data_IF_808301019265
#
_entry.id   IF_808301019265
#
_cell.length_a   1.000
_cell.length_b   1.000
_cell.length_c   1.000
_cell.angle_alpha   90.00
_cell.angle_beta   90.00
_cell.angle_gamma   90.00
#
_symmetry.space_group_name_H-M   'P 1'
#
loop_
_entity.id
_entity.type
_entity.pdbx_description
1 polymer ?
#
# COMPACT_ATOMS: atom_id res chain seq x y z
N UNK A 1 8.15 6.83 -40.72
CA UNK A 1 8.04 6.20 -39.35
C UNK A 1 8.55 7.50 -38.43
N UNK A 2 7.37 8.24 -37.58
CA UNK A 2 7.84 9.43 -36.72
C UNK A 2 8.60 8.47 -35.61
N UNK A 3 9.98 8.64 -35.40
CA UNK A 3 10.77 8.28 -33.99
C UNK A 3 9.87 8.36 -32.93
N UNK A 4 9.44 7.48 -31.87
CA UNK A 4 8.84 8.04 -30.79
C UNK A 4 9.91 8.85 -29.91
N UNK A 5 9.32 10.02 -28.94
CA UNK A 5 9.91 10.22 -28.06
C UNK A 5 9.75 10.02 -26.57
N UNK A 6 11.28 9.47 -26.20
CA UNK A 6 11.48 9.38 -24.74
C UNK A 6 11.22 9.99 -23.87
N UNK A 7 10.63 9.91 -22.86
CA UNK A 7 10.37 10.98 -21.72
C UNK A 7 11.20 10.36 -20.46
N UNK A 8 12.07 11.14 -19.97
CA UNK A 8 13.05 10.27 -18.80
C UNK A 8 12.52 11.21 -17.65
N UNK A 9 11.58 10.31 -16.83
CA UNK A 9 11.10 11.13 -15.28
C UNK A 9 12.29 10.89 -14.63
N UNK A 10 12.80 11.82 -13.40
CA UNK A 10 13.49 11.67 -12.11
C UNK A 10 13.38 10.08 -11.30
N UNK A 11 14.53 10.26 -10.64
CA UNK A 11 14.76 8.60 -10.27
C UNK A 11 13.45 7.23 -10.57
N UNK A 12 13.39 6.95 -12.34
CA UNK A 12 12.82 5.90 -12.53
C UNK A 12 13.65 4.94 -13.57
N UNK A 13 14.02 4.22 -13.58
CA UNK A 13 14.75 3.68 -14.30
C UNK A 13 14.67 3.21 -16.10
N UNK A 14 13.49 3.23 -16.34
CA UNK A 14 13.11 3.33 -17.81
C UNK A 14 12.75 4.14 -18.22
N UNK A 15 12.59 4.84 -19.44
CA UNK A 15 11.80 5.73 -20.09
C UNK A 15 10.06 5.75 -20.53
N UNK A 16 9.46 6.63 -20.42
CA UNK A 16 8.18 6.20 -20.93
C UNK A 16 8.60 6.43 -22.62
N UNK A 17 7.69 6.04 -23.34
CA UNK A 17 7.51 6.03 -24.96
C UNK A 17 6.28 6.61 -25.52
N UNK A 18 6.77 7.80 -26.42
CA UNK A 18 5.70 8.78 -27.04
C UNK A 18 5.58 8.41 -28.64
N UNK A 19 4.88 7.74 -29.05
CA UNK A 19 4.63 7.47 -30.48
C UNK A 19 3.74 8.80 -30.71
N UNK A 20 4.30 9.01 -32.10
CA UNK A 20 3.91 10.60 -32.95
C UNK A 20 3.95 11.54 -32.28
N UNK A 21 4.58 12.04 -31.24
CA UNK A 21 4.98 13.20 -30.62
C UNK A 21 4.80 14.15 -29.51
N UNK A 22 4.62 14.97 -29.62
CA UNK A 22 4.94 15.92 -27.84
C UNK A 22 3.69 16.42 -27.31
N UNK A 23 2.58 15.91 -28.08
CA UNK A 23 1.21 16.01 -27.61
C UNK A 23 0.58 16.18 -26.54
N UNK A 24 1.44 14.70 -26.12
CA UNK A 24 1.43 14.65 -24.47
C UNK A 24 1.77 15.40 -23.59
N UNK A 25 2.98 15.82 -23.81
CA UNK A 25 3.57 16.34 -22.71
C UNK A 25 2.91 17.78 -22.07
N UNK A 26 1.96 18.82 -22.85
CA UNK A 26 1.21 19.80 -21.83
C UNK A 26 0.70 18.65 -21.16
N UNK A 27 -0.55 17.89 -21.23
CA UNK A 27 -1.32 16.96 -20.42
C UNK A 27 -0.67 16.35 -18.99
N UNK A 28 0.65 15.76 -19.30
CA UNK A 28 1.27 14.97 -18.61
C UNK A 28 2.37 16.31 -17.52
N UNK A 29 2.23 17.44 -17.74
CA UNK A 29 3.09 18.01 -16.99
C UNK A 29 1.91 18.69 -16.43
N UNK A 30 0.84 19.26 -16.43
CA UNK A 30 -0.29 19.28 -16.10
C UNK A 30 -1.16 18.56 -14.22
N UNK A 31 -0.91 17.02 -14.90
CA UNK A 31 -1.32 16.28 -13.75
C UNK A 31 -0.03 15.69 -13.43
N UNK A 32 1.14 16.16 -13.61
CA UNK A 32 2.45 15.53 -12.51
C UNK A 32 3.32 16.54 -12.96
N UNK A 33 2.90 18.20 -12.17
CA UNK A 33 4.09 19.79 -12.06
C UNK A 33 4.69 19.28 -11.36
N UNK A 34 4.89 18.45 -10.32
CA UNK A 34 6.25 18.46 -9.79
C UNK A 34 7.28 16.99 -9.48
N UNK A 35 7.40 16.51 -10.99
CA UNK A 35 7.72 15.10 -11.01
C UNK A 35 8.59 15.67 -12.23
N UNK A 36 9.88 16.06 -12.03
CA UNK A 36 10.71 16.69 -13.25
C UNK A 36 11.02 15.56 -14.02
N UNK A 37 10.79 15.63 -15.41
CA UNK A 37 11.03 14.35 -16.80
C UNK A 37 11.81 15.55 -17.77
N UNK A 38 12.40 15.00 -18.61
CA UNK A 38 13.26 15.02 -20.08
C UNK A 38 12.95 14.60 -21.15
N UNK A 39 12.73 15.17 -22.31
CA UNK A 39 12.56 14.24 -23.32
C UNK A 39 14.41 13.84 -23.32
N UNK A 40 15.05 12.48 -23.83
CA UNK A 40 16.64 11.89 -24.02
C UNK A 40 16.19 11.16 -25.70
N UNK A 41 17.28 11.31 -26.29
CA UNK A 41 17.18 10.78 -27.32
C UNK A 41 17.31 9.28 -27.50
N UNK A 42 16.63 8.66 -28.85
CA UNK A 42 16.53 6.91 -28.31
C UNK A 42 17.85 6.40 -28.89
N UNK A 43 19.00 7.19 -29.38
CA UNK A 43 20.21 6.38 -29.44
C UNK A 43 21.03 5.96 -28.69
N UNK A 44 21.46 4.92 -28.47
CA UNK A 44 22.15 3.99 -27.19
C UNK A 44 21.58 3.93 -26.04
N UNK A 45 20.47 4.15 -25.78
CA UNK A 45 19.34 3.22 -25.19
C UNK A 45 18.81 1.74 -25.04
N UNK A 46 19.67 0.70 -24.73
CA UNK A 46 19.40 -0.44 -24.52
C UNK A 46 18.24 -1.12 -23.54
N UNK A 47 17.14 -0.27 -23.32
CA UNK A 47 16.36 -0.19 -21.87
C UNK A 47 14.72 -0.12 -23.08
N UNK A 48 14.11 -1.14 -22.78
CA UNK A 48 12.83 -1.22 -23.03
C UNK A 48 11.75 0.37 -22.34
N UNK A 49 10.87 0.91 -22.64
CA UNK A 49 10.66 1.67 -22.32
C UNK A 49 9.43 1.10 -20.95
N UNK A 50 9.23 1.53 -19.83
CA UNK A 50 8.03 0.80 -18.96
C UNK A 50 7.17 0.69 -19.62
N UNK A 51 6.41 2.00 -20.10
CA UNK A 51 4.82 1.95 -20.96
C UNK A 51 5.37 2.95 -22.42
N UNK A 52 4.40 2.58 -23.54
CA UNK A 52 4.01 3.69 -24.67
C UNK A 52 2.75 4.31 -24.39
N UNK A 53 2.47 5.42 -25.12
CA UNK A 53 1.22 6.18 -25.07
C UNK A 53 1.16 6.28 -26.42
N UNK A 54 0.36 5.80 -27.16
CA UNK A 54 -0.18 5.82 -28.47
C UNK A 54 -1.07 6.97 -28.50
N UNK A 55 -1.08 7.18 -29.75
CA UNK A 55 -2.33 8.14 -30.23
C UNK A 55 -3.14 7.24 -31.10
N UNK A 56 -4.24 6.55 -30.99
CA UNK A 56 -5.55 6.64 -31.86
C UNK A 56 -6.20 7.47 -32.86
N UNK A 57 -6.63 8.59 -32.52
CA UNK A 57 -7.32 9.71 -32.32
C UNK A 57 -7.21 10.96 -32.10
N UNK A 58 -8.12 12.19 -32.75
CA UNK A 58 -7.71 13.09 -31.99
C UNK A 58 -8.27 13.27 -30.48
N UNK A 59 -8.93 12.29 -29.96
CA UNK A 59 -9.38 12.23 -28.68
C UNK A 59 -9.55 11.31 -27.79
N UNK A 60 -8.46 10.18 -28.61
CA UNK A 60 -8.29 8.76 -28.28
C UNK A 60 -6.57 8.70 -27.92
N UNK A 61 -6.34 8.00 -27.13
CA UNK A 61 -4.97 7.73 -27.03
C UNK A 61 -5.04 5.98 -26.11
N UNK A 62 -4.06 5.08 -25.90
CA UNK A 62 -3.40 4.27 -25.34
C UNK A 62 -2.33 4.29 -25.01
N UNK A 63 -2.52 3.36 -23.96
CA UNK A 63 -1.16 3.25 -22.85
C UNK A 63 -0.96 1.60 -22.79
N UNK A 64 -0.01 1.17 -23.30
CA UNK A 64 0.71 -0.07 -23.25
C UNK A 64 1.65 -0.47 -22.78
N UNK A 65 1.45 -1.06 -21.40
CA UNK A 65 2.67 -1.28 -20.42
C UNK A 65 2.89 -2.55 -20.79
N UNK A 66 3.87 -3.15 -20.82
CA UNK A 66 4.24 -4.26 -21.15
C UNK A 66 4.20 -5.23 -20.17
N UNK A 67 4.23 -4.57 -18.64
CA UNK A 67 4.48 -5.68 -17.33
C UNK A 67 2.83 -5.19 -16.58
N UNK A 68 2.01 -4.48 -17.23
CA UNK A 68 0.58 -4.84 -16.40
C UNK A 68 -0.19 -5.29 -16.83
N UNK A 69 -0.90 -6.12 -15.95
CA UNK A 69 -1.89 -7.52 -16.53
C UNK A 69 -3.00 -7.06 -16.49
N UNK A 70 -3.19 -5.41 -16.65
CA UNK A 70 -4.30 -4.71 -17.54
C UNK A 70 -4.85 -5.28 -18.97
N UNK A 71 -5.75 -4.75 -19.81
CA UNK A 71 -5.49 -4.96 -21.22
C UNK A 71 -5.59 -3.80 -21.48
N UNK A 72 -5.01 -3.29 -22.20
CA UNK A 72 -4.27 -2.02 -22.90
C UNK A 72 -6.36 -1.35 -23.61
N UNK A 73 -6.34 -0.13 -22.78
CA UNK A 73 -7.99 0.44 -23.47
C UNK A 73 -7.60 2.00 -24.17
N UNK A 74 -8.72 2.17 -25.17
CA UNK A 74 -8.88 3.34 -25.36
C UNK A 74 -9.38 4.46 -24.60
N UNK A 75 -9.04 5.71 -24.51
CA UNK A 75 -9.03 6.40 -23.24
C UNK A 75 -9.18 7.86 -24.02
N UNK A 76 -9.92 8.71 -23.58
CA UNK A 76 -9.67 9.76 -23.90
C UNK A 76 -8.27 10.40 -22.53
N UNK A 77 -7.76 11.65 -22.85
CA UNK A 77 -6.16 12.33 -22.67
C UNK A 77 -6.14 12.47 -21.25
N UNK A 78 -7.02 12.67 -20.33
CA UNK A 78 -6.97 12.47 -18.80
C UNK A 78 -7.14 11.48 -18.57
N UNK A 79 -8.27 9.93 -19.19
CA UNK A 79 -8.01 9.02 -18.31
C UNK A 79 -6.73 8.11 -18.86
N UNK A 80 -6.12 8.91 -19.81
CA UNK A 80 -4.99 7.97 -20.56
C UNK A 80 -3.50 8.57 -19.31
N UNK A 81 -3.70 9.33 -19.18
CA UNK A 81 -2.59 10.10 -18.13
C UNK A 81 -3.27 9.51 -16.44
N UNK A 82 -4.03 9.35 -16.04
CA UNK A 82 -4.17 8.62 -14.94
C UNK A 82 -3.64 6.98 -15.23
N UNK A 83 -4.13 6.48 -16.14
CA UNK A 83 -3.31 5.28 -16.14
C UNK A 83 -1.85 5.31 -16.37
N UNK A 84 -1.54 6.09 -17.23
CA UNK A 84 0.19 6.31 -16.95
C UNK A 84 0.25 6.76 -15.52
N UNK A 85 -0.25 7.32 -14.29
CA UNK A 85 0.00 7.44 -13.28
C UNK A 85 0.23 6.26 -12.66
N UNK A 86 -0.78 5.50 -13.06
CA UNK A 86 -0.43 4.10 -12.38
C UNK A 86 0.40 3.27 -12.61
N UNK A 87 0.63 3.35 -13.94
CA UNK A 87 2.19 2.78 -14.59
C UNK A 87 3.67 3.55 -13.83
N UNK A 88 4.05 4.96 -13.64
CA UNK A 88 4.29 5.41 -13.18
C UNK A 88 4.98 5.02 -11.50
N UNK A 89 3.55 4.77 -11.17
CA UNK A 89 3.81 4.07 -9.38
C UNK A 89 4.65 2.78 -9.75
N UNK A 90 4.22 2.06 -10.16
CA UNK A 90 4.55 1.01 -10.41
C UNK A 90 6.28 0.86 -10.88
N UNK A 91 6.68 1.61 -11.94
CA UNK A 91 7.68 1.86 -12.58
C UNK A 91 8.68 2.18 -11.36
N UNK A 92 8.22 3.15 -10.70
CA UNK A 92 9.02 3.45 -9.32
C UNK A 92 9.80 2.50 -8.58
N UNK A 93 8.47 1.21 -8.21
CA UNK A 93 8.68 -0.01 -7.51
C UNK A 93 9.83 -0.67 -7.78
N UNK A 94 9.44 -0.80 -9.03
CA UNK A 94 10.58 -1.57 -9.96
C UNK A 94 12.21 -0.97 -10.21
N UNK A 95 12.17 0.10 -10.05
CA UNK A 95 13.00 1.29 -9.70
C UNK A 95 13.72 0.91 -8.64
N UNK A 96 12.80 0.74 -7.62
CA UNK A 96 13.06 1.33 -6.11
C UNK A 96 12.35 0.01 -5.74
N UNK A 97 12.84 -1.35 -5.53
CA UNK A 97 12.54 -2.24 -4.90
C UNK A 97 12.82 -2.40 -3.22
N UNK A 98 13.41 -1.65 -2.99
CA UNK A 98 13.52 -1.36 -1.20
C UNK A 98 12.44 -0.03 -0.71
N UNK A 99 11.38 0.31 -1.51
CA UNK A 99 10.29 1.03 -1.47
C UNK A 99 8.86 0.18 -0.81
N UNK A 100 8.78 0.46 0.33
CA UNK A 100 6.87 0.12 0.79
C UNK A 100 6.21 1.09 0.13
N UNK A 101 5.07 0.70 -0.40
CA UNK A 101 3.98 1.08 -1.15
C UNK A 101 2.60 1.12 -0.14
N UNK A 102 1.84 1.96 0.52
CA UNK A 102 0.45 2.27 0.48
C UNK A 102 -0.30 2.84 -0.21
N UNK A 103 -1.66 1.91 -0.39
CA UNK A 103 -2.81 3.01 -1.10
C UNK A 103 -3.03 3.92 -0.16
N UNK A 104 -2.71 5.67 0.22
CA UNK A 104 -2.88 6.62 0.64
C UNK A 104 -2.93 7.64 0.37
N UNK A 105 -3.27 8.71 0.52
CA UNK A 105 -3.05 10.42 0.58
C UNK A 105 -1.91 10.45 1.38
N UNK A 106 -0.77 11.77 1.45
CA UNK A 106 -0.40 11.79 2.72
C UNK A 106 -0.22 13.34 2.26
N UNK A 107 -0.38 14.24 3.25
CA UNK A 107 -0.04 15.68 3.51
C UNK A 107 0.68 16.23 4.20
N UNK A 108 1.59 17.03 4.32
CA UNK A 108 2.49 17.57 5.41
C UNK A 108 1.56 18.56 6.40
N UNK A 109 1.37 18.11 7.79
CA UNK A 109 0.71 18.66 8.86
C UNK A 109 1.81 19.33 10.05
N UNK A 110 1.77 20.62 10.09
CA UNK A 110 2.88 21.11 11.02
C UNK A 110 3.99 20.60 10.49
N UNK A 111 5.26 20.01 11.20
CA UNK A 111 6.49 19.46 10.91
C UNK A 111 6.60 17.91 10.47
N UNK A 112 5.58 16.94 10.21
CA UNK A 112 5.02 15.91 10.00
C UNK A 112 4.63 15.69 8.42
N UNK A 113 4.74 14.06 8.19
CA UNK A 113 3.68 13.60 7.36
C UNK A 113 2.51 13.15 8.26
N UNK A 114 1.49 13.40 7.77
CA UNK A 114 0.27 12.20 8.52
C UNK A 114 -0.40 11.83 6.99
N UNK A 115 -0.44 10.27 7.09
CA UNK A 115 -0.97 9.52 6.13
C UNK A 115 -2.40 9.03 5.84
N UNK A 116 -3.01 9.04 5.12
CA UNK A 116 -4.55 8.51 5.15
C UNK A 116 -4.77 7.28 4.29
N UNK A 117 -4.34 5.98 4.62
CA UNK A 117 -4.83 4.68 3.91
C UNK A 117 -5.88 4.73 4.29
N UNK A 118 -7.01 4.87 3.26
CA UNK A 118 -8.33 4.08 3.32
C UNK A 118 -8.65 3.34 2.14
N UNK A 119 -9.67 2.63 2.12
CA UNK A 119 -10.59 1.83 1.22
C UNK A 119 -11.07 2.74 -0.43
N UNK A 120 -11.75 2.46 -1.31
CA UNK A 120 -12.39 2.93 -1.78
C UNK A 120 -13.84 3.91 -1.85
N UNK A 121 -13.33 5.30 -1.75
CA UNK A 121 -14.44 6.39 -1.89
C UNK A 121 -14.77 6.63 -0.13
N UNK A 122 -13.05 6.33 0.58
CA UNK A 122 -13.66 7.42 2.34
C UNK A 122 -13.13 9.10 1.93
N UNK A 123 -12.94 9.44 0.71
CA UNK A 123 -12.83 10.96 0.33
C UNK A 123 -11.41 11.71 0.78
N UNK A 124 -10.45 10.99 0.30
CA UNK A 124 -9.30 11.00 0.00
C UNK A 124 -8.72 12.69 -0.44
N UNK A 125 -9.25 12.37 -2.06
CA UNK A 125 -8.99 13.50 -2.59
C UNK A 125 -9.23 14.73 -2.48
N UNK A 126 -10.89 14.49 -1.60
CA UNK A 126 -11.28 15.88 -1.50
C UNK A 126 -11.10 16.61 -0.02
N UNK A 127 -10.27 15.47 1.03
CA UNK A 127 -9.71 16.23 1.69
C UNK A 127 -8.51 16.57 1.85
N UNK A 128 -7.75 15.96 0.68
CA UNK A 128 -6.18 16.10 0.77
C UNK A 128 -6.23 17.98 -0.64
N UNK A 129 -7.55 18.06 -1.53
CA UNK A 129 -7.43 18.86 -2.05
C UNK A 129 -7.67 19.98 -0.95
N UNK A 130 -9.11 19.97 0.00
CA UNK A 130 -9.35 21.13 1.40
C UNK A 130 -8.13 21.46 2.19
N UNK A 131 -7.34 20.31 2.45
CA UNK A 131 -5.81 20.83 3.48
C UNK A 131 -5.03 21.63 2.23
N UNK A 132 -5.12 21.35 1.33
CA UNK A 132 -3.97 21.65 -0.08
C UNK A 132 -4.25 23.29 -0.23
N UNK A 133 -5.85 23.76 0.00
CA UNK A 133 -6.33 24.86 -0.46
C UNK A 133 -5.68 25.39 1.39
N UNK A 134 -6.24 25.09 2.25
CA UNK A 134 -5.33 25.98 3.19
C UNK A 134 -3.77 26.25 3.35
N UNK A 135 -3.06 25.44 2.62
CA UNK A 135 -1.56 25.93 2.33
C UNK A 135 -0.84 24.36 2.77
N UNK A 136 -1.15 23.51 3.26
CA UNK A 136 -0.50 22.29 4.05
C UNK A 136 0.24 21.34 2.63
N UNK A 137 1.24 21.56 2.51
CA UNK A 137 1.88 20.64 1.00
C UNK A 137 1.78 19.48 0.93
N UNK A 138 1.10 19.18 0.30
CA UNK A 138 0.43 17.46 -0.69
C UNK A 138 1.68 16.86 -1.08
N UNK A 139 1.71 15.50 -0.52
CA UNK A 139 2.78 14.90 -1.16
C UNK A 139 2.46 13.88 -1.85
N UNK A 140 0.97 13.52 -1.55
CA UNK A 140 0.30 12.74 -2.45
C UNK A 140 -1.11 12.84 -2.10
N UNK A 141 -1.77 11.99 -3.41
CA UNK A 141 -3.44 11.81 -3.41
C UNK A 141 -4.39 10.27 -3.38
N UNK A 142 -2.81 9.25 -3.68
CA UNK A 142 -3.47 8.06 -4.28
C UNK A 142 -2.54 7.05 -3.83
N UNK A 143 -1.21 7.07 -3.84
CA UNK A 143 -0.31 5.78 -3.05
C UNK A 143 1.20 6.92 -2.71
N UNK A 144 1.45 6.55 -1.27
CA UNK A 144 2.42 6.74 -0.70
C UNK A 144 3.52 5.79 -0.51
N UNK A 145 4.97 6.22 -1.49
CA UNK A 145 5.84 5.05 -0.87
C UNK A 145 6.36 5.58 0.54
N UNK A 146 6.93 4.85 1.00
CA UNK A 146 7.75 4.76 1.89
C UNK A 146 8.71 4.24 1.60
N UNK A 147 9.97 4.97 2.66
CA UNK A 147 11.76 4.87 2.96
C UNK A 147 11.62 4.36 4.10
N UNK A 148 12.88 3.52 4.45
CA UNK A 148 13.03 3.06 5.97
C UNK A 148 14.49 3.42 5.43
N UNK A 149 14.94 4.62 6.39
CA UNK A 149 16.53 5.48 6.56
C UNK A 149 17.63 4.01 7.05
N UNK A 150 18.69 3.45 6.63
CA UNK A 150 19.54 2.14 7.44
C UNK A 150 20.10 2.85 8.53
N UNK A 151 20.45 4.21 8.77
CA UNK A 151 21.24 4.51 10.30
C UNK A 151 20.03 5.08 11.02
N UNK A 152 19.19 5.79 10.91
CA UNK A 152 18.29 6.47 11.53
C UNK A 152 17.14 5.45 12.21
N UNK A 153 16.90 4.49 11.10
CA UNK A 153 15.49 3.51 11.25
C UNK A 153 13.93 4.70 10.65
N UNK A 154 14.28 5.96 10.85
CA UNK A 154 13.40 6.75 10.15
C UNK A 154 12.62 6.30 9.20
N UNK A 155 11.31 5.83 9.26
CA UNK A 155 10.14 5.30 8.22
C UNK A 155 9.52 6.68 7.35
N UNK A 156 10.16 7.01 6.25
CA UNK A 156 9.39 8.44 5.77
C UNK A 156 8.72 8.31 4.32
N UNK A 157 7.51 8.54 4.33
CA UNK A 157 7.22 9.18 2.94
C UNK A 157 7.83 10.40 2.24
N UNK A 158 7.45 9.66 0.37
CA UNK A 158 7.85 9.95 -0.73
C UNK A 158 7.34 10.78 -0.97
N UNK A 159 7.01 11.93 -1.34
CA UNK A 159 6.19 12.86 -2.43
C UNK A 159 6.67 12.16 -3.80
N UNK A 160 5.25 12.66 -4.38
CA UNK A 160 5.01 11.84 -5.60
C UNK A 160 4.89 13.43 -6.83
N UNK A 161 4.89 14.35 -6.45
CA UNK A 161 4.40 15.50 -7.56
C UNK A 161 3.55 15.40 -8.63
N UNK A 162 2.36 14.66 -7.78
CA UNK A 162 1.37 14.22 -8.37
C UNK A 162 0.32 15.47 -8.15
N UNK A 163 -0.36 16.52 -9.13
CA UNK A 163 -1.43 16.85 -8.76
C UNK A 163 -2.94 15.94 -8.13
N UNK A 164 -3.13 16.91 -7.29
CA UNK A 164 -4.77 15.51 -7.00
C UNK A 164 -5.95 15.56 -7.67
N UNK A 165 -6.27 14.47 -7.62
CA UNK A 165 -7.29 14.51 -8.77
C UNK A 165 -8.35 14.08 -8.29
N UNK A 166 -9.29 15.06 -8.24
CA UNK A 166 -11.01 14.83 -8.38
C UNK A 166 -11.76 14.25 -9.26
N UNK A 167 -12.57 13.72 -7.97
CA UNK A 167 -13.92 13.14 -9.11
C UNK A 167 -14.86 14.38 -8.55
N UNK A 168 -15.76 14.25 -10.21
CA UNK A 168 -16.72 15.04 -10.60
C UNK A 168 -17.94 14.19 -10.67
N UNK A 169 -19.42 15.07 -10.40
CA UNK A 169 -18.79 16.17 -9.46
C UNK A 169 -18.99 16.11 -8.25
N UNK A 170 -18.71 17.13 -7.41
CA UNK A 170 -18.27 17.29 -6.16
C UNK A 170 -19.57 16.62 -5.18
N UNK A 171 -19.81 16.06 -4.03
CA UNK A 171 -20.48 16.03 -3.35
C UNK A 171 -21.30 17.31 -3.16
N UNK A 172 -22.76 16.79 -2.80
CA UNK A 172 -23.47 17.82 -2.39
C UNK A 172 -23.23 18.71 -0.92
N UNK A 173 -22.57 18.51 0.01
CA UNK A 173 -22.17 18.43 1.32
C UNK A 173 -20.88 19.17 1.24
N UNK A 174 -20.49 19.77 -0.25
CA UNK A 174 -19.32 20.86 -0.06
C UNK A 174 -19.67 21.57 -0.61
N UNK A 175 -19.45 22.96 0.22
CA UNK A 175 -19.96 24.90 0.03
C UNK A 175 -19.64 24.96 -1.28
N UNK A 176 -20.34 26.25 -1.57
CA UNK A 176 -20.38 26.96 -2.70
C UNK A 176 -19.36 27.11 -2.93
N UNK A 177 -18.57 28.13 -2.18
CA UNK A 177 -17.09 28.96 -2.28
C UNK A 177 -15.93 27.61 -2.14
N UNK A 178 -16.45 26.48 -1.78
CA UNK A 178 -15.25 25.19 -2.29
C UNK A 178 -15.41 24.94 -3.65
N UNK A 179 -16.45 25.05 -3.73
CA UNK A 179 -16.70 24.21 -5.01
C UNK A 179 -16.45 25.28 -6.07
N UNK A 180 -16.58 26.13 -5.94
CA UNK A 180 -16.61 27.50 -7.01
C UNK A 180 -14.67 27.52 -6.95
N UNK A 181 -14.16 27.06 -5.62
CA UNK A 181 -12.66 27.40 -6.04
C UNK A 181 -12.08 26.15 -6.73
N UNK A 182 -12.64 24.88 -6.34
CA UNK A 182 -11.99 23.40 -7.20
C UNK A 182 -12.46 23.77 -8.75
N UNK A 183 -13.51 24.80 -9.22
CA UNK A 183 -13.52 24.96 -10.35
C UNK A 183 -12.05 25.99 -11.35
N UNK A 184 -12.38 26.67 -10.71
CA UNK A 184 -11.12 28.11 -10.46
C UNK A 184 -9.81 27.53 -10.75
N UNK A 185 -9.21 26.01 -9.85
CA UNK A 185 -8.13 25.59 -9.68
C UNK A 185 -7.81 24.22 -10.56
N UNK A 186 -9.19 23.69 -11.52
CA UNK A 186 -9.33 22.77 -12.36
C UNK A 186 -8.11 23.21 -13.72
N UNK A 187 -7.13 22.55 -13.91
CA UNK A 187 -6.06 22.49 -15.38
C UNK A 187 -6.48 21.46 -16.31
N UNK A 188 -6.98 20.52 -15.81
CA UNK A 188 -6.99 19.31 -16.42
C UNK A 188 -8.52 18.33 -16.20
N UNK A 189 -9.13 18.20 -17.11
CA UNK A 189 -10.82 17.62 -16.95
C UNK A 189 -11.28 16.86 -18.07
N UNK A 190 -11.84 16.39 -17.32
CA UNK A 190 -13.31 15.28 -18.17
C UNK A 190 -14.05 15.10 -18.01
N UNK A 191 -15.38 14.44 -17.91
CA UNK A 191 -16.58 14.18 -17.43
C UNK A 191 -16.10 13.50 -15.67
N UNK A 192 -15.54 12.80 -15.29
CA UNK A 192 -15.55 12.01 -14.49
C UNK A 192 -14.30 12.32 -13.49
N UNK A 193 -13.24 13.45 -14.33
CA UNK A 193 -11.60 13.57 -13.18
C UNK A 193 -11.70 15.52 -13.50
N UNK A 194 -11.24 16.06 -12.24
CA UNK A 194 -10.67 17.17 -12.59
C UNK A 194 -9.46 16.81 -11.60
N UNK A 195 -8.15 17.46 -12.01
CA UNK A 195 -6.56 18.26 -11.38
C UNK A 195 -6.52 19.07 -11.15
N UNK A 196 -6.52 19.15 -9.86
CA UNK A 196 -5.98 20.90 -9.27
C UNK A 196 -5.03 21.25 -9.74
N UNK A 197 -4.80 22.40 -9.77
CA UNK A 197 -3.40 23.23 -9.34
C UNK A 197 -3.21 24.45 -8.84
N UNK A 198 -2.02 25.10 -8.52
CA UNK A 198 -1.51 25.93 -7.73
C UNK A 198 -1.70 25.64 -6.22
N UNK A 199 -1.19 24.44 -6.38
CA UNK A 199 -1.45 23.70 -4.52
C UNK A 199 0.03 23.61 -4.21
N UNK A 200 0.20 23.84 -3.20
CA UNK A 200 1.89 23.42 -2.77
C UNK A 200 2.23 21.68 -2.41
N UNK A 201 3.41 21.28 -4.30
CA UNK A 201 3.38 20.25 -4.06
C UNK A 201 5.19 19.95 -4.26
N UNK A 202 5.52 19.03 -3.19
CA UNK A 202 6.61 18.91 -3.28
C UNK A 202 7.14 17.98 -4.35
N UNK A 203 8.70 18.18 -4.45
CA UNK A 203 8.94 17.38 -5.92
C UNK A 203 8.83 15.82 -5.61
N UNK A 204 8.78 15.24 -6.76
CA UNK A 204 8.68 13.83 -6.44
C UNK A 204 9.61 13.20 -5.75
N UNK A 205 10.16 12.16 -5.02
CA UNK A 205 10.99 11.67 -3.98
C UNK A 205 11.92 12.45 -2.60
N UNK A 206 10.83 13.91 -2.27
CA UNK A 206 10.90 14.83 -1.44
C UNK A 206 10.59 13.63 -0.67
N UNK A 207 11.40 13.07 0.77
CA UNK A 207 10.55 12.56 1.95
C UNK A 207 10.59 13.22 3.24
N UNK A 208 9.45 13.30 3.67
CA UNK A 208 9.35 13.77 5.07
C UNK A 208 8.82 12.27 5.96
N UNK A 209 9.59 12.71 7.23
CA UNK A 209 8.94 11.56 8.30
C UNK A 209 7.68 11.41 8.60
N UNK A 210 7.06 10.14 8.85
CA UNK A 210 5.83 10.03 9.52
C UNK A 210 5.41 10.03 10.67
N UNK A 211 4.58 10.92 11.21
CA UNK A 211 4.17 11.55 12.29
C UNK A 211 2.99 10.76 12.60
N UNK A 212 2.00 10.51 11.91
CA UNK A 212 0.62 9.98 12.19
C UNK A 212 0.44 9.33 11.27
N UNK A 213 -1.01 8.47 11.27
CA UNK A 213 -1.93 7.30 10.61
C UNK A 213 -3.03 8.09 10.72
N UNK A 214 -3.76 8.42 9.70
CA UNK A 214 -5.80 8.62 10.36
C UNK A 214 -6.19 7.76 9.28
N UNK A 215 -6.48 7.01 10.09
CA UNK A 215 -7.92 6.39 9.46
C UNK A 215 -9.12 6.88 9.25
N UNK A 216 -9.98 7.12 7.59
CA UNK A 216 -10.56 7.98 7.05
C UNK A 216 -11.95 7.16 7.20
N UNK A 217 -13.00 7.22 7.88
CA UNK A 217 -14.63 6.79 7.92
C UNK A 217 -16.12 7.90 7.47
N UNK A 218 -15.97 7.56 6.50
CA UNK A 218 -17.70 8.64 6.01
C UNK A 218 -19.03 7.81 6.11
N UNK A 219 -19.40 7.06 7.19
CA UNK A 219 -20.52 6.25 7.31
C UNK A 219 -21.40 7.85 6.92
N UNK A 220 -22.59 6.98 5.70
CA UNK A 220 -23.76 7.44 5.19
C UNK A 220 -24.63 8.28 6.51
N UNK A 221 -24.99 7.71 7.20
CA UNK A 221 -25.92 8.11 8.22
C UNK A 221 -25.38 8.85 9.69
N UNK A 222 -23.88 9.13 9.11
CA UNK A 222 -23.41 10.15 10.39
C UNK A 222 -23.71 11.18 10.41
N UNK A 223 -24.78 11.61 11.32
CA UNK A 223 -25.26 13.16 11.66
C UNK A 223 -24.59 14.07 12.56
N UNK A 224 -23.05 13.38 13.22
CA UNK A 224 -22.47 14.08 13.71
C UNK A 224 -21.67 14.95 13.60
N UNK A 225 -20.86 16.03 14.21
CA UNK A 225 -19.63 17.05 14.20
C UNK A 225 -18.48 15.82 13.59
N UNK A 226 -17.26 16.21 12.86
CA UNK A 226 -16.17 15.29 12.57
C UNK A 226 -15.46 15.30 13.88
N UNK A 227 -14.70 13.80 14.03
CA UNK A 227 -14.44 13.44 15.17
C UNK A 227 -13.10 13.14 15.44
N UNK A 228 -12.30 13.26 15.72
CA UNK A 228 -10.98 12.00 15.77
C UNK A 228 -10.49 11.72 17.46
N UNK A 229 -10.78 9.88 17.24
CA UNK A 229 -10.15 8.99 17.59
C UNK A 229 -9.24 8.42 17.95
N UNK A 230 -8.67 7.79 18.87
CA UNK A 230 -7.59 6.20 18.57
C UNK A 230 -7.81 5.65 17.93
N UNK A 231 -7.11 4.81 17.13
CA UNK A 231 -7.22 3.56 17.09
C UNK A 231 -6.74 2.09 17.19
N UNK A 232 -7.55 1.09 17.58
CA UNK A 232 -6.69 0.08 18.68
C UNK A 232 -5.51 -0.53 17.60
N UNK A 233 -4.04 -0.64 18.25
CA UNK A 233 -3.49 -1.62 17.41
C UNK A 233 -3.70 -2.54 16.57
N UNK A 234 -4.65 -3.17 16.22
CA UNK A 234 -4.94 -4.80 16.17
C UNK A 234 -5.38 -4.21 14.75
N UNK A 235 -6.17 -2.97 14.69
CA UNK A 235 -7.38 -2.53 13.66
C UNK A 235 -6.82 -1.77 12.51
N UNK A 236 -5.57 -1.08 13.30
CA UNK A 236 -4.69 -0.25 12.56
C UNK A 236 -3.80 -1.22 11.49
N UNK A 237 -3.25 -2.57 12.31
CA UNK A 237 -2.25 -3.04 12.27
C UNK A 237 -2.62 -4.08 10.63
N UNK A 238 -4.24 -4.17 10.65
CA UNK A 238 -5.19 -5.17 9.62
C UNK A 238 -5.30 -3.98 8.82
N UNK A 239 -5.32 -3.08 8.92
CA UNK A 239 -5.74 -1.63 7.47
C UNK A 239 -4.64 -1.57 6.87
N UNK A 240 -3.44 -1.40 7.71
CA UNK A 240 -2.05 -0.82 6.85
C UNK A 240 -1.61 -2.44 6.41
N UNK A 241 -1.62 -3.39 6.91
CA UNK A 241 -1.13 -4.44 6.26
C UNK A 241 -1.90 -4.66 4.64
N UNK A 242 -3.57 -4.55 4.43
CA UNK A 242 -4.49 -4.36 3.47
C UNK A 242 -4.15 -3.16 2.41
N UNK A 243 -3.62 -1.84 3.13
CA UNK A 243 -2.98 -1.03 1.78
C UNK A 243 -1.93 -1.19 1.20
N UNK A 244 -1.09 -1.99 1.95
CA UNK A 244 0.22 -2.14 0.91
C UNK A 244 0.14 -2.85 -0.15
N UNK A 245 0.37 -2.46 -1.45
CA UNK A 245 0.44 -2.82 -2.71
C UNK A 245 1.79 -3.05 -3.42
N UNK A 246 2.74 -2.81 -2.85
CA UNK A 246 4.08 -3.10 -3.27
C UNK A 246 4.33 -4.48 -2.45
N UNK A 247 4.38 -5.51 -3.76
CA UNK A 247 4.49 -7.07 -3.79
C UNK A 247 5.84 -7.24 -4.06
N UNK A 248 6.89 -6.21 -4.09
CA UNK A 248 8.15 -6.70 -4.50
C UNK A 248 8.79 -6.77 -3.50
N UNK A 249 8.36 -6.35 -2.10
CA UNK A 249 8.73 -6.09 -1.29
C UNK A 249 8.45 -7.36 -0.70
N UNK A 250 9.67 -8.00 0.50
CA UNK A 250 9.32 -9.28 1.35
C UNK A 250 8.18 -9.02 2.45
N UNK A 251 7.21 -10.14 2.28
CA UNK A 251 6.17 -9.90 3.53
C UNK A 251 6.80 -9.07 4.71
N UNK A 252 7.58 -10.25 5.04
CA UNK A 252 8.09 -9.81 6.42
C UNK A 252 8.72 -8.49 6.69
N UNK A 253 8.98 -8.24 5.77
CA UNK A 253 9.97 -6.49 5.83
C UNK A 253 8.31 -5.58 5.86
N UNK A 254 7.34 -5.91 4.95
CA UNK A 254 5.92 -4.98 4.90
C UNK A 254 5.32 -5.08 6.27
N UNK A 255 5.56 -6.26 6.50
CA UNK A 255 4.74 -6.42 8.44
C UNK A 255 5.51 -5.92 9.27
N UNK A 256 7.23 -5.75 9.56
CA UNK A 256 7.53 -5.16 10.60
C UNK A 256 7.44 -3.73 10.47
N UNK A 257 7.58 -2.89 8.82
CA UNK A 257 7.07 -1.49 9.05
C UNK A 257 6.08 -1.17 9.58
N UNK A 258 4.75 -2.26 9.08
CA UNK A 258 3.46 -1.76 9.31
C UNK A 258 3.61 -1.94 11.27
N UNK A 259 4.09 -3.38 11.86
CA UNK A 259 4.16 -2.80 13.27
C UNK A 259 4.46 -1.66 13.83
N UNK A 260 5.88 -1.35 13.11
CA UNK A 260 6.60 -0.43 13.95
C UNK A 260 5.71 1.25 13.63
N UNK A 261 5.36 1.05 12.27
CA UNK A 261 3.70 2.10 12.18
C UNK A 261 3.23 2.59 13.47
N UNK A 262 2.19 1.23 13.57
CA UNK A 262 1.43 1.31 14.68
C UNK A 262 1.56 1.35 16.36
N UNK A 263 2.80 1.01 16.25
CA UNK A 263 3.79 0.95 17.55
C UNK A 263 3.99 2.62 18.08
N UNK A 264 4.90 3.15 16.98
CA UNK A 264 5.86 4.36 17.16
C UNK A 264 5.18 5.55 17.06
N UNK A 265 3.96 5.65 16.18
CA UNK A 265 3.29 7.12 15.76
C UNK A 265 1.60 7.39 16.45
N UNK A 266 1.07 7.73 16.76
CA UNK A 266 -0.30 7.91 16.72
C UNK A 266 -1.43 7.62 15.91
N UNK A 267 -2.01 6.29 15.82
CA UNK A 267 -2.70 5.99 14.67
C UNK A 267 -4.02 6.52 14.87
N UNK A 268 -4.87 7.19 14.48
CA UNK A 268 -6.15 7.82 14.26
C UNK A 268 -7.39 7.21 13.51
N UNK A 269 -8.67 7.83 14.09
CA UNK A 269 -9.75 7.71 13.07
C UNK A 269 -10.50 8.90 12.91
N UNK A 270 -10.74 9.21 12.08
CA UNK A 270 -11.64 10.40 11.23
C UNK A 270 -12.91 10.22 10.97
N UNK A 271 -13.58 10.19 11.95
CA UNK A 271 -15.22 10.06 11.23
C UNK A 271 -15.86 11.51 10.90
N UNK A 272 -15.95 11.85 9.24
CA UNK A 272 -16.89 13.02 9.44
C UNK A 272 -17.37 12.54 8.20
N UNK A 273 -19.12 14.03 7.42
CA UNK A 273 -19.30 13.94 6.53
C UNK A 273 -19.09 15.22 5.73
N UNK A 274 -18.69 16.42 5.96
CA UNK A 274 -18.24 17.66 5.33
C UNK A 274 -16.74 17.22 5.78
N UNK A 275 -16.26 17.89 4.43
CA UNK A 275 -14.51 17.89 4.56
C UNK A 275 -14.33 19.17 4.94
N UNK A 276 -15.16 20.30 4.85
CA UNK A 276 -14.45 21.51 5.54
C UNK A 276 -14.00 21.33 6.76
N UNK A 277 -15.32 20.98 7.73
CA UNK A 277 -15.45 20.40 8.92
C UNK A 277 -14.02 19.95 9.89
N UNK A 278 -13.76 18.63 8.67
CA UNK A 278 -12.36 17.61 8.93
C UNK A 278 -11.26 18.47 8.76
N UNK A 279 -11.43 19.33 7.98
CA UNK A 279 -10.02 20.32 7.80
C UNK A 279 -9.99 21.07 8.55
N UNK A 280 -10.86 21.88 9.25
CA UNK A 280 -10.84 22.56 10.76
C UNK A 280 -10.45 21.72 11.59
N UNK A 281 -11.21 20.80 12.35
CA UNK A 281 -10.72 19.53 12.87
C UNK A 281 -9.03 19.45 12.77
N UNK A 282 -8.68 18.91 12.17
CA UNK A 282 -7.22 18.69 11.63
C UNK A 282 -6.23 19.48 12.13
N UNK A 283 -6.70 20.91 11.31
CA UNK A 283 -5.92 21.87 11.76
C UNK A 283 -5.77 22.61 13.34
N UNK A 284 -6.99 22.14 14.07
CA UNK A 284 -6.90 22.86 15.43
C UNK A 284 -6.52 21.52 16.23
N UNK A 285 -6.49 20.18 16.38
CA UNK A 285 -6.65 19.08 16.93
C UNK A 285 -5.09 18.87 17.73
N UNK A 286 -5.35 19.22 19.22
CA UNK A 286 -4.07 18.74 20.24
C UNK A 286 -3.15 17.26 19.93
N UNK A 287 -3.91 16.78 19.31
CA UNK A 287 -3.62 15.05 18.89
C UNK A 287 -2.83 15.00 17.55
N UNK A 288 -2.46 15.97 17.05
CA UNK A 288 -1.72 16.24 15.93
C UNK A 288 -0.41 17.52 16.45
N UNK A 289 -0.04 17.55 17.59
CA UNK A 289 0.60 18.41 18.42
C UNK A 289 1.90 17.24 18.61
N UNK A 290 3.18 17.81 18.41
CA UNK A 290 4.32 17.20 18.88
C UNK A 290 5.11 16.14 18.28
N UNK A 291 4.05 15.44 17.32
CA UNK A 291 3.88 14.43 16.98
C UNK A 291 5.50 13.56 16.24
N UNK A 292 5.40 12.11 17.06
CA UNK A 292 6.89 11.49 17.07
C UNK A 292 7.33 10.95 15.34
N UNK A 293 8.01 10.49 15.47
CA UNK A 293 8.67 10.14 14.05
C UNK A 293 8.78 8.60 13.91
N UNK A 294 7.74 8.13 13.11
CA UNK A 294 7.78 6.52 13.16
C UNK A 294 9.24 5.85 12.64
N UNK A 295 9.56 4.60 13.46
CA UNK A 295 10.59 4.18 13.38
C UNK A 295 10.70 2.68 13.69
N UNK A 296 11.88 2.11 13.00
CA UNK A 296 11.50 0.46 13.02
C UNK A 296 12.48 0.13 14.47
N UNK A 297 12.12 -0.42 15.15
CA UNK A 297 12.76 -1.32 16.36
C UNK A 297 14.21 -1.48 15.92
N UNK A 298 15.09 -1.82 16.94
CA UNK A 298 16.56 -2.45 17.18
C UNK A 298 16.64 -3.71 16.28
N UNK A 299 15.63 -4.50 16.70
CA UNK A 299 15.45 -5.88 16.62
C UNK A 299 14.78 -6.25 15.06
N UNK A 300 14.09 -5.00 14.41
CA UNK A 300 13.89 -5.10 12.96
C UNK A 300 14.68 -4.18 11.92
N UNK A 301 15.81 -3.72 12.50
CA UNK A 301 16.47 -3.18 11.88
C UNK A 301 16.67 -3.60 10.16
N UNK A 302 17.03 -4.66 10.46
CA UNK A 302 17.31 -6.08 9.21
C UNK A 302 16.53 -6.25 9.03
N UNK A 303 15.43 -5.59 8.04
CA UNK A 303 14.61 -5.74 7.06
C UNK A 303 14.75 -7.19 6.09
N UNK A 304 14.50 -8.05 5.50
CA UNK A 304 15.07 -8.81 4.77
C UNK A 304 15.12 -7.72 3.15
N UNK A 305 16.30 -8.13 2.85
CA UNK A 305 17.03 -7.04 1.74
C UNK A 305 16.77 -7.97 0.44
N UNK A 306 16.10 -8.80 0.12
CA UNK A 306 15.97 -9.99 -0.66
C UNK A 306 14.16 -9.27 -1.57
N UNK A 307 14.21 -8.90 -2.54
CA UNK A 307 12.65 -8.65 -2.81
C UNK A 307 11.94 -10.12 -2.69
N UNK A 308 10.87 -10.15 -3.34
CA UNK A 308 9.82 -10.79 -3.06
C UNK A 308 10.04 -11.50 -4.54
N UNK A 309 10.12 -13.04 -4.78
CA UNK A 309 10.35 -13.58 -6.06
C UNK A 309 9.19 -13.78 -6.58
N UNK A 310 8.37 -12.71 -6.94
CA UNK A 310 7.26 -12.62 -8.15
C UNK A 310 7.34 -13.61 -9.55
N UNK A 311 8.62 -13.23 -9.96
CA UNK A 311 8.44 -13.61 -11.44
C UNK A 311 8.96 -15.23 -11.15
N UNK A 312 9.22 -15.95 -10.24
CA UNK A 312 8.95 -17.43 -10.46
C UNK A 312 8.01 -18.30 -9.99
N UNK A 313 6.87 -17.42 -10.01
CA UNK A 313 5.54 -18.10 -10.54
C UNK A 313 5.05 -19.05 -8.77
N UNK A 314 4.60 -18.30 -8.41
CA UNK A 314 4.28 -18.66 -7.11
C UNK A 314 3.12 -20.11 -7.46
N UNK A 315 3.89 -21.57 -7.03
CA UNK A 315 2.69 -22.49 -6.95
C UNK A 315 2.76 -22.95 -5.24
N UNK A 316 1.47 -22.67 -5.03
CA UNK A 316 1.60 -23.29 -4.15
C UNK A 316 1.27 -25.04 -3.63
N UNK A 317 2.04 -25.22 -2.45
CA UNK A 317 2.17 -26.75 -2.25
C UNK A 317 0.94 -27.62 -2.96
N UNK A 318 0.69 -28.83 -3.03
CA UNK A 318 -0.45 -29.54 -2.90
C UNK A 318 -0.01 -30.45 -1.81
N UNK A 319 0.55 -30.77 -0.91
CA UNK A 319 0.64 -31.86 -0.42
C UNK A 319 -0.49 -31.40 1.17
N UNK A 320 -1.05 -32.57 1.57
CA UNK A 320 -1.80 -32.48 2.53
C UNK A 320 -1.02 -32.64 3.65
N UNK A 321 -0.96 -32.09 4.83
CA UNK A 321 -0.98 -32.81 6.33
C UNK A 321 -0.56 -34.04 6.65
N UNK A 322 0.00 -34.40 6.99
CA UNK A 322 -0.50 -35.89 7.55
C UNK A 322 -0.34 -36.15 9.17
N UNK A 323 -1.35 -36.38 9.51
CA UNK A 323 -2.02 -36.33 11.31
C UNK A 323 -0.73 -37.09 11.79
N UNK A 324 0.19 -38.11 11.83
CA UNK A 324 1.27 -38.89 12.27
C UNK A 324 2.24 -37.92 11.88
N UNK A 325 2.55 -37.43 11.44
CA UNK A 325 3.95 -36.90 10.75
C UNK A 325 4.04 -35.45 12.06
N UNK A 326 5.30 -35.16 12.43
CA UNK A 326 5.42 -34.38 13.26
C UNK A 326 6.00 -32.96 12.73
N UNK A 327 5.33 -31.92 12.67
CA UNK A 327 5.53 -30.69 12.06
C UNK A 327 6.54 -29.67 13.31
N UNK A 328 7.20 -28.56 12.58
CA UNK A 328 7.76 -27.54 13.21
C UNK A 328 7.49 -26.35 12.55
N UNK A 329 7.27 -25.00 12.79
CA UNK A 329 8.00 -24.25 12.45
C UNK A 329 8.69 -23.80 11.37
N UNK A 330 8.93 -23.16 10.38
CA UNK A 330 10.03 -23.23 9.44
C UNK A 330 10.96 -22.27 9.80
N UNK A 331 12.31 -22.07 9.55
CA UNK A 331 13.49 -20.96 9.97
C UNK A 331 12.79 -19.59 9.42
N UNK A 332 13.33 -18.87 9.96
CA UNK A 332 12.98 -17.01 9.00
C UNK A 332 12.34 -16.68 8.89
N UNK A 333 10.53 -17.55 9.49
CA UNK A 333 9.64 -16.48 9.30
C UNK A 333 9.41 -15.72 10.07
N UNK A 334 8.77 -14.70 9.69
CA UNK A 334 8.24 -13.50 10.67
C UNK A 334 6.84 -13.27 11.32
N UNK A 335 7.07 -12.95 12.32
CA UNK A 335 5.68 -13.56 13.43
C UNK A 335 5.75 -11.54 13.90
N UNK A 336 4.70 -11.00 13.67
CA UNK A 336 3.88 -10.11 14.59
C UNK A 336 2.36 -10.34 15.39
N UNK A 337 2.38 -10.88 16.63
CA UNK A 337 1.43 -10.61 17.70
C UNK A 337 1.61 -9.42 18.29
N UNK A 338 -0.36 -9.13 18.06
CA UNK A 338 -1.07 -8.22 18.83
C UNK A 338 -2.13 -9.07 19.95
N UNK A 339 -2.66 -8.08 20.94
CA UNK A 339 -3.89 -8.55 21.48
C UNK A 339 -4.84 -9.96 20.80
N UNK A 340 -5.01 -9.47 19.55
CA UNK A 340 -6.29 -10.21 19.20
C UNK A 340 -5.96 -10.78 18.03
N UNK A 341 -4.33 -10.96 17.45
CA UNK A 341 -4.19 -11.64 16.28
C UNK A 341 -2.74 -11.77 15.85
N UNK A 342 -2.39 -12.94 15.32
CA UNK A 342 -1.32 -13.35 14.74
C UNK A 342 -0.80 -13.19 13.58
N UNK A 343 0.20 -12.43 12.69
CA UNK A 343 0.43 -12.38 11.72
C UNK A 343 1.35 -12.96 11.02
N UNK A 344 1.55 -14.08 10.17
CA UNK A 344 2.65 -14.28 10.02
C UNK A 344 3.41 -14.45 8.63
N UNK A 345 4.87 -14.49 8.08
CA UNK A 345 4.91 -14.44 6.93
C UNK A 345 6.25 -15.13 6.88
N UNK A 346 5.95 -16.24 5.54
CA UNK A 346 7.09 -16.94 5.62
C UNK A 346 8.28 -16.78 5.06
N UNK A 347 9.35 -17.34 5.29
CA UNK A 347 10.95 -16.89 4.96
C UNK A 347 11.21 -16.58 3.44
N UNK A 348 10.28 -17.25 2.36
CA UNK A 348 9.87 -16.89 0.86
C UNK A 348 9.33 -15.29 0.92
N UNK A 349 8.55 -14.72 1.90
CA UNK A 349 8.16 -13.37 2.04
C UNK A 349 7.10 -13.07 0.79
N UNK A 350 6.67 -13.96 0.33
CA UNK A 350 5.25 -13.72 -0.86
C UNK A 350 3.83 -13.46 -0.20
N UNK A 351 3.49 -13.53 0.66
CA UNK A 351 2.04 -13.47 1.58
C UNK A 351 2.51 -12.73 3.32
N UNK A 352 1.28 -12.06 3.65
CA UNK A 352 1.12 -12.02 5.08
C UNK A 352 -0.11 -12.80 5.05
N UNK A 353 0.17 -13.50 6.06
CA UNK A 353 -1.15 -14.75 6.55
C UNK A 353 -1.57 -13.82 7.95
N UNK A 354 -2.98 -12.90 8.80
CA UNK A 354 -3.61 -13.36 9.78
C UNK A 354 -4.13 -14.22 9.86
N UNK A 355 -3.52 -15.34 11.05
CA UNK A 355 -4.10 -16.23 11.42
C UNK A 355 -5.23 -16.14 12.20
N UNK A 356 -6.38 -17.03 11.91
CA UNK A 356 -7.32 -17.18 12.77
C UNK A 356 -7.55 -17.81 13.62
N UNK A 357 -8.37 -17.71 15.23
CA UNK A 357 -8.07 -18.15 16.67
C UNK A 357 -7.51 -19.49 16.97
N UNK A 358 -7.90 -20.32 15.53
CA UNK A 358 -7.32 -22.13 15.48
C UNK A 358 -6.39 -21.96 14.96
N UNK A 359 -6.06 -21.64 13.72
CA UNK A 359 -4.48 -21.43 13.53
C UNK A 359 -3.25 -20.71 13.97
N UNK A 360 -3.97 -19.87 15.02
CA UNK A 360 -3.05 -19.36 16.19
C UNK A 360 -2.58 -19.92 17.12
N UNK A 361 -3.44 -20.67 17.36
CA UNK A 361 -3.33 -22.12 18.85
C UNK A 361 -2.49 -23.16 18.05
N UNK A 362 -2.61 -23.60 16.47
CA UNK A 362 -1.97 -24.62 16.33
C UNK A 362 -0.56 -24.19 15.93
N UNK A 363 -0.52 -22.89 15.46
CA UNK A 363 0.74 -21.79 15.23
C UNK A 363 2.02 -22.29 15.92
N UNK A 364 1.04 -21.69 17.33
CA UNK A 364 1.82 -21.82 19.04
C UNK A 364 2.08 -22.87 19.11
N UNK A 365 1.46 -24.39 18.88
CA UNK A 365 1.96 -25.21 18.99
C UNK A 365 2.79 -26.51 18.06
N UNK A 366 3.43 -25.69 17.29
CA UNK A 366 4.34 -26.22 16.32
C UNK A 366 5.42 -25.56 16.63
N UNK A 367 5.49 -24.62 17.23
CA UNK A 367 6.76 -23.66 17.91
C UNK A 367 7.81 -25.21 18.04
N UNK A 368 7.39 -26.30 19.42
CA UNK A 368 7.85 -27.06 19.09
C UNK A 368 7.45 -28.37 18.51
N UNK A 369 8.42 -29.14 17.90
CA UNK A 369 7.63 -30.06 16.73
C UNK A 369 6.38 -31.02 17.83
N UNK A 370 5.28 -30.91 17.04
CA UNK A 370 4.14 -31.71 17.39
C UNK A 370 3.73 -32.33 16.29
N UNK A 371 2.77 -33.45 16.24
CA UNK A 371 1.80 -34.09 15.59
C UNK A 371 0.71 -33.70 15.17
N UNK A 372 -0.08 -34.05 14.41
CA UNK A 372 -1.63 -33.44 14.34
C UNK A 372 -2.55 -34.16 15.59
N UNK A 373 -1.83 -35.35 15.59
CA UNK A 373 -2.29 -36.22 16.88
C UNK A 373 -2.25 -35.56 18.01
N UNK A 374 -1.28 -34.86 18.89
CA UNK A 374 -0.38 -34.23 19.66
C UNK A 374 -1.46 -33.10 19.75
N UNK A 375 -1.77 -32.11 18.78
CA UNK A 375 -2.49 -30.56 18.74
C UNK A 375 -3.80 -30.94 18.56
N UNK A 376 -4.53 -32.18 18.49
CA UNK A 376 -5.53 -32.56 18.40
C UNK A 376 -6.33 -32.72 20.06
N UNK A 377 -5.12 -33.92 20.01
CA UNK A 377 -5.87 -33.66 21.93
C UNK A 377 -5.56 -32.90 22.92
N UNK A 378 -4.46 -32.12 22.75
CA UNK A 378 -4.64 -30.51 23.34
C UNK A 378 -5.59 -29.33 22.72
N UNK A 379 -6.11 -29.62 21.36
CA UNK A 379 -7.69 -28.93 21.33
C UNK A 379 -8.81 -29.61 21.90
N UNK A 380 -8.69 -31.07 22.03
CA UNK A 380 -10.47 -31.44 22.42
C UNK A 380 -9.84 -31.04 24.08
N UNK A 381 -8.95 -31.46 24.73
CA UNK A 381 -9.31 -30.36 26.15
C UNK A 381 -9.92 -28.79 26.05
N UNK A 382 -9.40 -28.26 25.34
CA UNK A 382 -9.67 -26.65 25.19
C UNK A 382 -11.39 -26.59 24.52
N UNK A 383 -11.55 -27.74 23.32
CA UNK A 383 -12.66 -27.84 22.70
C UNK A 383 -13.78 -28.89 22.88
N UNK A 384 -13.82 -29.06 24.36
CA UNK A 384 -14.33 -30.38 24.79
C UNK A 384 -15.79 -30.65 24.23
N UNK A 385 -16.64 -29.33 23.69
CA UNK A 385 -18.30 -29.29 23.31
C UNK A 385 -18.11 -29.70 21.57
N UNK A 386 -17.05 -29.51 20.90
CA UNK A 386 -16.34 -29.53 19.49
C UNK A 386 -16.56 -31.12 19.05
N UNK A 387 -17.27 -31.66 18.11
CA UNK A 387 -17.46 -33.13 17.72
C UNK A 387 -15.91 -33.37 17.22
N UNK A 388 -15.76 -34.60 17.79
CA UNK A 388 -13.87 -35.09 17.22
C UNK A 388 -14.12 -35.25 15.92
N UNK A 389 -14.58 -35.58 15.11
CA UNK A 389 -14.18 -35.62 13.64
C UNK A 389 -14.45 -34.11 12.82
N UNK A 390 -15.12 -33.01 13.71
CA UNK A 390 -14.78 -31.91 12.99
C UNK A 390 -13.70 -30.80 13.48
N UNK A 391 -12.94 -31.39 15.11
CA UNK A 391 -11.89 -31.22 14.72
C UNK A 391 -10.85 -31.70 14.85
N UNK A 392 -10.91 -32.65 14.06
CA UNK A 392 -9.90 -33.58 13.42
C UNK A 392 -9.38 -32.94 11.63
N UNK A 393 -10.65 -32.50 11.51
CA UNK A 393 -10.82 -31.94 10.26
C UNK A 393 -10.08 -31.11 10.44
N UNK A 394 -10.71 -29.72 10.65
CA UNK A 394 -10.24 -28.36 11.15
C UNK A 394 -8.86 -28.29 11.49
N UNK A 395 -7.83 -29.22 12.65
CA UNK A 395 -6.62 -29.59 12.49
C UNK A 395 -5.94 -29.73 11.56
N UNK A 396 -6.18 -31.34 10.79
CA UNK A 396 -5.72 -31.24 9.73
C UNK A 396 -5.66 -30.10 8.37
N UNK A 397 -6.97 -29.20 7.89
CA UNK A 397 -6.97 -28.15 7.26
C UNK A 397 -5.80 -27.32 7.73
N UNK A 398 -5.43 -27.05 9.05
CA UNK A 398 -4.62 -25.78 9.53
C UNK A 398 -3.53 -26.33 9.23
N UNK A 399 -3.02 -27.74 9.91
CA UNK A 399 -1.67 -27.96 9.50
C UNK A 399 -1.09 -28.09 7.66
N UNK A 400 -2.13 -28.24 6.88
CA UNK A 400 -2.09 -28.51 5.21
C UNK A 400 -2.01 -26.90 4.91
N UNK A 401 -2.91 -25.76 5.24
CA UNK A 401 -2.63 -24.42 4.82
C UNK A 401 -1.49 -24.03 5.74
N UNK A 402 -0.59 -24.15 7.04
CA UNK A 402 0.59 -23.80 7.25
C UNK A 402 1.83 -24.37 6.19
N UNK A 403 1.46 -25.73 5.73
CA UNK A 403 2.49 -26.26 5.04
C UNK A 403 2.71 -26.15 4.23
N UNK A 404 1.16 -25.82 3.23
CA UNK A 404 1.27 -25.50 1.75
C UNK A 404 1.70 -24.16 1.76
N UNK A 405 1.82 -22.76 2.40
CA UNK A 405 2.29 -21.88 2.74
C UNK A 405 3.92 -21.54 3.33
N UNK A 406 4.51 -22.92 3.58
CA UNK A 406 5.98 -22.68 3.93
C UNK A 406 5.96 -22.05 5.58
N UNK A 407 5.21 -21.94 6.10
CA UNK A 407 4.90 -21.83 7.42
C UNK A 407 6.00 -22.37 8.13
N UNK A 408 5.48 -24.05 8.26
CA UNK A 408 5.88 -25.30 9.19
C UNK A 408 6.52 -26.08 7.82
N UNK A 409 7.29 -27.04 8.14
CA UNK A 409 8.16 -28.16 7.58
C UNK A 409 7.94 -29.44 8.37
N UNK A 410 8.05 -30.56 7.62
CA UNK A 410 7.81 -31.97 8.33
C UNK A 410 9.16 -32.19 9.21
N UNK A 411 9.37 -32.87 9.86
CA UNK A 411 10.58 -33.54 10.37
C UNK A 411 10.68 -34.52 10.15
N UNK A 412 11.64 -34.76 8.60
CA UNK A 412 12.23 -35.84 8.38
C UNK A 412 12.19 -36.79 9.10
N UNK A 413 11.02 -37.89 9.15
CA UNK A 413 10.87 -39.42 10.12
C UNK A 413 12.54 -39.21 10.35
N UNK A 414 13.10 -40.09 11.41
CA UNK A 414 13.71 -40.81 12.14
C UNK A 414 13.04 -41.75 11.62
N UNK A 415 13.80 -42.57 10.18
CA UNK A 415 13.36 -43.54 9.94
C UNK A 415 13.27 -44.87 11.30
N UNK A 416 12.46 -45.83 11.39
CA UNK A 416 12.39 -46.43 12.45
C UNK A 416 13.12 -47.81 11.97
N UNK A 417 14.48 -47.39 12.92
CA UNK A 417 14.93 -48.81 13.16
C UNK A 417 14.33 -49.73 13.99
N UNK A 418 13.90 -50.58 13.23
CA UNK A 418 13.30 -52.55 13.67
C UNK A 418 14.01 -53.11 12.88
#
# INVERSE_FOLDING_TARGET
>A
MTEDTLVKFKNLAAPLALAQGDEMLPVIKAAIPAWPFNAVDGDGMDRSSFARLSRHSETQWQLDAPLAEKTSVLHDPVNAVCDLIAEISWERLRSRPDLLCLHAAAIQIRDRLIVFPSQRRAGKSLLTAALGREGHPVFTDDFVPLAVDPQTRVISGLANGIAPRLRLPLPETVSEGFAVWVDDSITLRNRQYGYLSGLSLPEAGTAMPVGAIILLERPDDHRGPAALSPVPIDDALSVITKQNFGRQIHAGAILNVARALVQTIPVLKLVYRDVEEATALLRTSPLLDGLPEARLSASDAHLPTRPAPLEEGWQRGTQTADMATRYRQTAGTTEVETDRAIYVASERGLAIHQLNPLLAIVWKLTAEPASGADILAALAVIYPDVDASQLQGDVQASLTFLLREELIAPLAGQSQER
#
